data_IF_745005332658
#
_entry.id   IF_745005332658
#
_cell.length_a   1.000
_cell.length_b   1.000
_cell.length_c   1.000
_cell.angle_alpha   90.00
_cell.angle_beta   90.00
_cell.angle_gamma   90.00
#
_symmetry.space_group_name_H-M   'P 1'
#
loop_
_entity.id
_entity.type
_entity.pdbx_description
1 polymer ?
#
# COMPACT_ATOMS: atom_id res chain seq x y z
N UNK A 1 -141.47 30.97 3.05
CA UNK A 1 -141.72 31.64 1.85
C UNK A 1 -140.43 31.24 0.78
N UNK A 2 -141.09 30.65 -0.28
CA UNK A 2 -139.93 31.02 -2.10
C UNK A 2 -138.32 31.03 -1.42
N UNK A 3 -137.70 30.76 -2.82
CA UNK A 3 -137.78 29.85 -3.69
C UNK A 3 -136.30 30.23 -4.38
N UNK A 4 -135.92 29.12 -4.94
CA UNK A 4 -134.98 28.96 -6.21
C UNK A 4 -133.40 29.44 -6.17
N UNK A 5 -132.46 28.60 -7.09
CA UNK A 5 -131.35 28.50 -7.97
C UNK A 5 -130.19 29.53 -7.39
N UNK A 6 -128.96 28.93 -7.65
CA UNK A 6 -128.58 27.98 -8.84
C UNK A 6 -127.13 28.40 -7.92
N UNK A 7 -126.37 26.85 -8.77
CA UNK A 7 -124.97 26.86 -9.15
C UNK A 7 -124.57 27.45 -10.35
N UNK A 8 -122.54 27.16 -10.50
CA UNK A 8 -122.08 26.87 -10.26
C UNK A 8 -120.53 27.37 -9.33
N UNK A 9 -119.36 26.56 -9.29
CA UNK A 9 -118.38 26.35 -9.86
C UNK A 9 -116.84 25.98 -9.23
N UNK A 10 -116.23 24.74 -10.53
CA UNK A 10 -115.27 24.16 -9.63
C UNK A 10 -113.88 24.40 -9.84
N UNK A 11 -113.33 24.69 -9.04
CA UNK A 11 -111.33 24.44 -9.14
C UNK A 11 -111.21 24.91 -7.52
N UNK A 12 -110.15 23.76 -7.14
CA UNK A 12 -109.46 23.86 -6.19
C UNK A 12 -109.01 22.54 -5.91
N UNK A 13 -109.06 21.18 -6.21
CA UNK A 13 -108.40 19.91 -5.39
C UNK A 13 -107.36 20.04 -6.46
N UNK A 14 -107.04 19.98 -7.64
CA UNK A 14 -105.97 19.29 -8.48
C UNK A 14 -104.68 19.87 -8.11
N UNK A 15 -104.29 21.04 -7.46
CA UNK A 15 -103.15 22.13 -7.35
C UNK A 15 -102.14 21.56 -5.79
N UNK A 16 -102.60 21.00 -4.87
CA UNK A 16 -101.90 20.38 -4.22
C UNK A 16 -101.36 19.51 -3.39
N UNK A 17 -101.64 18.85 -4.52
CA UNK A 17 -101.11 17.56 -4.99
C UNK A 17 -99.54 16.64 -5.62
N UNK A 18 -99.87 17.97 -6.83
CA UNK A 18 -98.26 18.53 -7.15
C UNK A 18 -97.28 18.88 -6.55
N UNK A 19 -97.46 19.60 -5.54
CA UNK A 19 -96.42 20.52 -4.89
C UNK A 19 -95.52 19.35 -3.48
N UNK A 20 -96.44 18.28 -2.77
CA UNK A 20 -95.95 17.69 -2.31
C UNK A 20 -94.96 16.54 -3.11
N UNK A 21 -95.21 15.99 -4.08
CA UNK A 21 -94.46 14.95 -4.62
C UNK A 21 -92.93 15.89 -5.30
N UNK A 22 -93.50 17.07 -5.96
CA UNK A 22 -92.04 17.75 -5.93
C UNK A 22 -91.54 18.51 -5.35
N UNK A 23 -91.37 18.75 -3.71
CA UNK A 23 -90.93 18.74 -2.33
C UNK A 23 -90.11 17.13 -1.93
N UNK A 24 -90.74 16.45 -2.32
CA UNK A 24 -90.18 15.18 -1.29
C UNK A 24 -89.23 14.90 -2.69
N UNK A 25 -89.25 15.31 -4.32
CA UNK A 25 -88.21 14.79 -5.00
C UNK A 25 -87.23 15.83 -5.22
N UNK A 26 -87.18 16.79 -4.44
CA UNK A 26 -85.98 18.20 -4.25
C UNK A 26 -85.24 17.56 -3.06
N UNK A 27 -86.17 17.16 -1.66
CA UNK A 27 -85.52 16.82 -0.78
C UNK A 27 -84.39 15.69 -1.15
N UNK A 28 -84.71 14.47 -2.00
CA UNK A 28 -84.30 13.45 -2.85
C UNK A 28 -83.13 13.80 -3.01
N UNK A 29 -83.57 15.06 -4.26
CA UNK A 29 -82.24 14.76 -5.07
C UNK A 29 -81.22 15.94 -4.30
N UNK A 30 -81.61 16.84 -3.40
CA UNK A 30 -80.50 17.84 -2.32
C UNK A 30 -79.50 16.60 -1.38
N UNK A 31 -80.56 15.44 -1.19
CA UNK A 31 -79.92 14.59 -0.31
C UNK A 31 -78.66 13.70 -1.32
N UNK A 32 -79.18 13.32 -2.41
CA UNK A 32 -78.10 12.66 -3.35
C UNK A 32 -76.84 13.60 -3.68
N UNK A 33 -77.43 15.02 -3.80
CA UNK A 33 -75.79 16.14 -4.03
C UNK A 33 -75.79 16.34 -2.77
N UNK A 34 -75.89 15.90 -1.26
CA UNK A 34 -74.69 15.41 -0.55
C UNK A 34 -74.48 14.64 -0.22
N UNK A 35 -74.43 13.63 -0.78
CA UNK A 35 -73.93 12.07 -0.82
C UNK A 35 -73.01 11.97 -1.80
N UNK A 36 -73.11 12.65 -2.93
CA UNK A 36 -72.48 12.81 -4.24
C UNK A 36 -71.03 13.93 -3.99
N UNK A 37 -71.36 14.79 -2.85
CA UNK A 37 -70.35 15.81 -2.36
C UNK A 37 -69.58 15.04 -1.30
N UNK A 38 -69.61 14.30 -0.73
CA UNK A 38 -68.90 13.63 1.05
C UNK A 38 -68.47 12.71 -0.24
N UNK A 39 -69.09 11.88 -1.09
CA UNK A 39 -68.52 10.64 -1.63
C UNK A 39 -66.85 11.41 -2.73
N UNK A 40 -67.42 12.09 -3.17
CA UNK A 40 -66.33 13.16 -4.03
C UNK A 40 -65.28 13.72 -2.89
N UNK A 41 -65.21 14.11 -1.90
CA UNK A 41 -64.37 14.28 -0.74
C UNK A 41 -63.91 13.14 -0.05
N UNK A 42 -64.38 12.25 -0.09
CA UNK A 42 -63.34 10.84 0.00
C UNK A 42 -62.53 9.91 -0.71
N UNK A 43 -62.69 10.10 -1.85
CA UNK A 43 -62.26 9.81 -3.45
C UNK A 43 -60.79 11.02 -3.41
N UNK A 44 -61.00 12.20 -3.00
CA UNK A 44 -60.06 13.29 -2.97
C UNK A 44 -58.86 13.30 -1.71
N UNK A 45 -59.38 12.39 -1.13
CA UNK A 45 -58.43 12.19 0.44
C UNK A 45 -57.74 11.02 -0.29
N UNK A 46 -58.40 9.75 -0.75
CA UNK A 46 -58.03 8.99 -0.97
C UNK A 46 -56.98 9.06 -1.83
N UNK A 47 -56.91 9.77 -3.08
CA UNK A 47 -56.25 10.04 -4.04
C UNK A 47 -55.20 11.14 -3.57
N UNK A 48 -55.32 11.80 -2.78
CA UNK A 48 -54.29 12.48 -2.25
C UNK A 48 -53.25 11.78 -1.24
N UNK A 49 -53.80 10.69 -0.64
CA UNK A 49 -53.17 9.86 0.01
C UNK A 49 -52.17 8.91 -0.93
N UNK A 50 -52.71 8.43 -1.69
CA UNK A 50 -52.27 7.49 -2.61
C UNK A 50 -51.13 8.16 -3.13
N UNK A 51 -51.09 9.69 -3.60
CA UNK A 51 -49.95 10.30 -4.03
C UNK A 51 -48.63 10.74 -3.11
N UNK A 52 -49.40 11.36 -1.92
CA UNK A 52 -48.29 11.06 -0.79
C UNK A 52 -47.37 9.92 -0.45
N UNK A 53 -48.08 8.59 -0.45
CA UNK A 53 -47.51 7.24 -0.09
C UNK A 53 -46.61 7.04 -1.69
N UNK A 54 -47.24 7.55 -2.69
CA UNK A 54 -46.66 7.41 -3.73
C UNK A 54 -44.77 8.36 -3.67
N UNK A 55 -45.36 9.47 -3.15
CA UNK A 55 -44.32 10.36 -2.86
C UNK A 55 -43.09 10.21 -2.27
N UNK A 56 -43.18 9.49 -1.03
CA UNK A 56 -42.83 9.09 0.29
C UNK A 56 -42.15 7.75 -0.22
N UNK A 57 -42.92 6.54 -1.04
CA UNK A 57 -41.74 5.47 -1.68
C UNK A 57 -40.49 6.02 -2.56
N UNK A 58 -41.86 7.26 -3.83
CA UNK A 58 -40.21 7.50 -4.84
C UNK A 58 -39.27 7.95 -4.25
N UNK A 59 -39.50 8.90 -3.05
CA UNK A 59 -38.07 9.50 -2.72
C UNK A 59 -37.03 8.56 -1.50
N UNK A 60 -38.08 7.39 -1.37
CA UNK A 60 -37.22 6.37 -0.24
C UNK A 60 -36.52 5.56 -1.46
N UNK A 61 -37.01 5.14 -2.57
CA UNK A 61 -36.38 4.33 -3.95
C UNK A 61 -34.96 6.02 -4.26
N UNK A 62 -35.56 6.73 -4.44
CA UNK A 62 -34.45 7.94 -4.62
C UNK A 62 -33.57 7.31 -3.70
N UNK A 63 -33.27 8.26 -2.62
CA UNK A 63 -32.69 8.36 -1.24
C UNK A 63 -31.58 6.97 -1.36
N UNK A 64 -32.68 5.65 -1.62
CA UNK A 64 -32.07 4.14 -1.52
C UNK A 64 -30.75 4.41 -2.63
N UNK A 65 -30.87 4.59 -4.11
CA UNK A 65 -30.18 4.43 -4.91
C UNK A 65 -29.05 5.26 -4.91
N UNK A 66 -29.11 6.82 -4.87
CA UNK A 66 -28.17 7.46 -4.93
C UNK A 66 -27.39 7.34 -3.58
N UNK A 67 -27.97 6.84 -2.76
CA UNK A 67 -26.38 6.32 -1.70
C UNK A 67 -26.03 4.92 -2.17
N UNK A 68 -26.45 4.22 -3.12
CA UNK A 68 -26.46 3.15 -3.13
C UNK A 68 -25.07 3.36 -4.56
N UNK A 69 -24.94 4.52 -5.18
CA UNK A 69 -24.14 4.76 -6.52
C UNK A 69 -22.80 5.40 -5.51
N UNK A 70 -22.96 5.92 -4.43
CA UNK A 70 -21.85 6.18 -3.54
C UNK A 70 -20.87 5.31 -3.29
N UNK A 71 -19.43 5.46 -2.90
CA UNK A 71 -18.76 4.43 -2.35
C UNK A 71 -19.32 4.28 -1.00
N UNK A 72 -19.09 3.14 -0.26
CA UNK A 72 -19.39 2.55 1.17
C UNK A 72 -18.84 3.40 2.26
N UNK A 73 -17.87 3.67 1.84
CA UNK A 73 -17.02 4.64 3.16
C UNK A 73 -15.95 5.43 2.44
N UNK A 74 -16.02 6.66 2.00
CA UNK A 74 -14.69 7.37 1.22
C UNK A 74 -13.70 7.48 1.76
N UNK A 75 -13.88 7.70 3.08
CA UNK A 75 -12.12 7.55 3.98
C UNK A 75 -11.53 6.76 3.75
N UNK A 76 -12.36 5.40 3.72
CA UNK A 76 -11.80 3.70 3.79
C UNK A 76 -11.10 3.25 2.86
N UNK A 77 -9.83 3.32 2.39
CA UNK A 77 -8.85 3.02 1.72
C UNK A 77 -8.54 2.03 2.06
N UNK A 78 -8.76 0.83 3.00
CA UNK A 78 -8.46 -0.78 3.67
C UNK A 78 -9.09 -1.76 2.77
N UNK A 79 -7.79 -2.79 1.67
CA UNK A 79 -8.35 -3.44 0.62
C UNK A 79 -8.97 -4.82 1.38
N UNK A 80 -9.99 -5.16 1.14
CA UNK A 80 -10.54 -6.04 1.34
C UNK A 80 -10.25 -7.36 0.11
N UNK A 81 -9.80 -8.50 1.05
CA UNK A 81 -9.89 -9.70 0.22
C UNK A 81 -11.13 -10.13 -0.64
N UNK A 82 -11.98 -10.05 -1.91
CA UNK A 82 -12.66 -11.29 -2.18
C UNK A 82 -12.83 -11.78 -3.22
N UNK A 83 -13.45 -13.32 -3.14
CA UNK A 83 -13.30 -13.98 -4.38
C UNK A 83 -15.07 -14.07 -4.96
N UNK A 84 -14.40 -14.06 -5.82
CA UNK A 84 -15.90 -13.99 -7.33
C UNK A 84 -15.53 -15.40 -8.06
N UNK A 85 -16.64 -16.15 -7.68
CA UNK A 85 -16.57 -17.80 -8.40
C UNK A 85 -16.58 -17.65 -10.03
N UNK A 86 -15.95 -18.68 -10.88
CA UNK A 86 -16.40 -18.95 -11.80
C UNK A 86 -18.08 -19.11 -12.33
N UNK A 87 -18.80 -18.72 -13.31
CA UNK A 87 -19.63 -18.48 -13.89
C UNK A 87 -20.56 -17.79 -12.69
N UNK A 88 -20.36 -16.58 -12.03
CA UNK A 88 -21.35 -15.99 -10.91
C UNK A 88 -21.57 -14.76 -11.54
N UNK A 89 -23.13 -14.46 -11.68
CA UNK A 89 -24.13 -13.61 -12.55
C UNK A 89 -23.70 -11.91 -11.69
N UNK A 90 -23.65 -11.49 -12.23
CA UNK A 90 -23.76 -9.72 -11.87
C UNK A 90 -24.45 -9.19 -10.62
N UNK A 91 -25.76 -10.03 -10.50
CA UNK A 91 -26.25 -10.80 -9.10
C UNK A 91 -25.45 -10.89 -7.54
N UNK A 92 -24.85 -12.11 -8.01
CA UNK A 92 -24.10 -12.81 -7.32
C UNK A 92 -22.71 -11.99 -7.04
N UNK A 93 -22.02 -11.53 -7.99
CA UNK A 93 -21.23 -10.24 -7.95
C UNK A 93 -21.71 -9.23 -6.62
N UNK A 94 -22.74 -8.57 -7.11
CA UNK A 94 -22.92 -7.64 -5.87
C UNK A 94 -23.53 -8.24 -4.92
N UNK A 95 -23.87 -9.36 -4.52
CA UNK A 95 -23.72 -9.84 -3.54
C UNK A 95 -22.90 -10.09 -2.35
N UNK A 96 -21.82 -10.37 -3.48
CA UNK A 96 -20.79 -11.30 -2.43
C UNK A 96 -20.05 -9.73 -2.38
N UNK A 97 -19.96 -8.42 -3.45
CA UNK A 97 -19.46 -6.96 -2.54
C UNK A 97 -20.11 -6.36 -1.73
N UNK A 98 -21.16 -6.98 -1.17
CA UNK A 98 -22.36 -6.29 -0.51
C UNK A 98 -21.63 -6.82 0.96
N UNK A 99 -21.56 -8.07 0.84
CA UNK A 99 -21.31 -9.08 2.21
C UNK A 99 -20.27 -8.80 2.78
N UNK A 100 -19.15 -8.70 2.03
CA UNK A 100 -17.47 -8.61 2.21
C UNK A 100 -17.37 -6.91 2.21
N UNK A 101 -18.42 -6.14 2.21
CA UNK A 101 -18.33 -5.03 2.46
C UNK A 101 -17.70 -4.03 1.59
N UNK A 102 -17.82 -4.32 0.58
CA UNK A 102 -16.83 -3.42 -0.69
C UNK A 102 -18.14 -2.09 -1.06
N UNK A 103 -19.40 -2.50 -1.04
CA UNK A 103 -20.32 -1.67 -2.18
C UNK A 103 -21.68 -1.54 -0.66
N UNK A 104 -22.50 -0.76 -1.05
CA UNK A 104 -23.59 -0.51 -0.38
C UNK A 104 -24.75 -1.32 -0.62
N UNK A 105 -24.34 -1.73 -1.16
CA UNK A 105 -25.77 -2.46 -2.48
C UNK A 105 -25.83 -3.41 -3.29
N UNK A 106 -25.68 -4.50 -3.45
CA UNK A 106 -25.96 -5.42 -4.72
C UNK A 106 -26.68 -5.28 -5.53
N UNK A 107 -27.72 -4.73 -5.03
CA UNK A 107 -29.10 -4.68 -6.22
C UNK A 107 -28.82 -3.16 -6.77
N UNK A 108 -27.83 -2.53 -6.38
CA UNK A 108 -27.82 -1.06 -7.08
C UNK A 108 -26.79 -1.44 -8.00
N UNK A 109 -25.57 -2.14 -7.58
CA UNK A 109 -24.79 -2.81 -8.52
C UNK A 109 -24.94 -3.43 -9.92
N UNK A 110 -26.12 -4.46 -9.31
CA UNK A 110 -26.67 -5.50 -10.42
C UNK A 110 -27.24 -4.33 -11.34
N UNK A 111 -28.22 -3.24 -11.28
CA UNK A 111 -28.34 -2.40 -12.27
C UNK A 111 -27.88 -1.73 -12.63
N UNK A 112 -26.57 -0.80 -11.99
CA UNK A 112 -26.01 0.18 -12.34
C UNK A 112 -24.74 -0.43 -13.21
N UNK A 113 -24.96 -2.05 -13.40
CA UNK A 113 -23.97 -2.91 -14.60
C UNK A 113 -24.28 -2.62 -15.98
N UNK A 114 -25.91 -3.01 -15.45
CA UNK A 114 -26.86 -3.35 -16.73
C UNK A 114 -27.02 -1.86 -17.11
N UNK A 115 -27.34 -0.58 -17.12
CA UNK A 115 -27.26 0.73 -17.45
C UNK A 115 -26.20 0.76 -17.89
N UNK A 116 -24.62 0.45 -16.95
CA UNK A 116 -23.56 1.27 -18.24
C UNK A 116 -23.41 0.00 -18.72
N UNK A 117 -23.55 -0.66 -19.57
CA UNK A 117 -23.32 -2.32 -20.16
C UNK A 117 -22.35 -2.85 -19.98
N UNK A 118 -21.49 -2.65 -18.74
CA UNK A 118 -20.68 -3.38 -17.86
C UNK A 118 -20.85 -4.98 -17.75
N UNK A 119 -19.93 -5.87 -18.77
CA UNK A 119 -20.00 -7.03 -18.97
C UNK A 119 -18.98 -7.42 -19.24
N UNK A 120 -18.53 -9.09 -18.99
CA UNK A 120 -17.28 -9.38 -19.19
C UNK A 120 -16.34 -10.00 -17.83
N UNK A 121 -16.93 -9.87 -16.57
CA UNK A 121 -16.64 -10.11 -15.53
C UNK A 121 -15.98 -11.10 -15.29
N UNK A 122 -14.51 -11.08 -14.91
CA UNK A 122 -14.06 -12.28 -14.80
C UNK A 122 -13.74 -12.65 -13.21
N UNK A 123 -13.64 -14.59 -13.16
CA UNK A 123 -13.74 -15.15 -11.77
C UNK A 123 -12.28 -14.91 -11.17
N UNK A 124 -12.30 -14.89 -9.68
CA UNK A 124 -10.83 -14.96 -8.94
C UNK A 124 -11.12 -14.20 -7.79
N UNK A 125 -9.51 -13.71 -7.26
CA UNK A 125 -9.40 -12.96 -6.15
C UNK A 125 -9.09 -11.59 -6.47
N UNK A 126 -9.66 -10.40 -5.79
CA UNK A 126 -9.58 -9.72 -6.04
C UNK A 126 -9.04 -8.98 -4.59
N UNK A 127 -8.83 -7.66 -4.74
CA UNK A 127 -8.86 -6.60 -3.19
C UNK A 127 -9.08 -5.74 -3.54
N UNK A 128 -10.03 -4.93 -2.65
CA UNK A 128 -10.97 -4.12 -2.94
C UNK A 128 -10.89 -3.28 -2.27
N UNK A 129 -11.30 -1.86 -2.15
CA UNK A 129 -11.49 -0.79 -0.73
C UNK A 129 -12.81 -0.45 -0.78
N UNK A 130 -13.60 -0.18 0.54
CA UNK A 130 -15.13 0.73 0.66
C UNK A 130 -15.27 1.94 0.04
N UNK A 131 -13.88 2.70 -0.40
CA UNK A 131 -13.50 3.95 -0.83
C UNK A 131 -14.01 4.09 -2.49
N UNK A 132 -13.97 2.63 -2.97
CA UNK A 132 -14.10 2.49 -4.30
C UNK A 132 -15.29 2.90 -5.33
N UNK A 133 -15.45 3.46 -6.18
CA UNK A 133 -16.38 3.51 -7.26
C UNK A 133 -17.00 2.42 -7.83
N UNK A 134 -18.25 2.54 -8.01
CA UNK A 134 -18.90 1.35 -8.90
C UNK A 134 -18.37 1.06 -10.67
N UNK A 135 -17.37 2.25 -10.93
CA UNK A 135 -16.78 2.27 -12.19
C UNK A 135 -15.88 1.39 -12.11
N UNK A 136 -14.85 1.88 -10.92
CA UNK A 136 -13.58 1.23 -10.66
C UNK A 136 -13.45 -0.46 -10.31
N UNK A 137 -14.52 -0.78 -9.60
CA UNK A 137 -14.83 -2.17 -9.07
C UNK A 137 -15.24 -2.84 -10.75
N UNK A 138 -15.77 -2.12 -11.10
CA UNK A 138 -16.60 -2.63 -12.30
C UNK A 138 -14.96 -2.65 -13.42
N UNK A 139 -14.20 -1.93 -13.77
CA UNK A 139 -13.21 -2.18 -14.69
C UNK A 139 -12.19 -3.23 -14.19
N UNK A 140 -11.85 -3.04 -12.36
CA UNK A 140 -11.52 -4.34 -12.12
C UNK A 140 -11.56 -5.42 -12.28
N UNK A 141 -13.38 -5.74 -12.28
CA UNK A 141 -13.78 -7.09 -12.07
C UNK A 141 -13.60 -7.69 -13.60
N UNK A 142 -13.51 -6.74 -14.99
CA UNK A 142 -12.98 -6.46 -16.28
C UNK A 142 -11.55 -6.96 -16.56
N UNK A 143 -10.73 -6.39 -16.01
CA UNK A 143 -9.10 -6.76 -16.00
C UNK A 143 -8.72 -7.81 -15.31
N UNK A 144 -9.45 -9.08 -14.69
CA UNK A 144 -9.16 -10.18 -14.11
C UNK A 144 -8.77 -9.91 -12.43
N UNK A 145 -8.97 -11.16 -11.85
CA UNK A 145 -8.57 -11.70 -10.76
C UNK A 145 -7.55 -12.21 -10.65
N UNK A 146 -7.01 -12.59 -9.37
CA UNK A 146 -5.81 -13.54 -9.42
C UNK A 146 -6.47 -15.07 -9.46
N UNK A 147 -5.55 -16.18 -9.76
CA UNK A 147 -6.43 -16.89 -9.46
C UNK A 147 -5.99 -17.82 -7.91
N UNK A 148 -5.14 -16.76 -7.29
CA UNK A 148 -5.03 -17.32 -5.69
C UNK A 148 -5.16 -16.62 -5.10
N UNK A 149 -5.57 -16.95 -3.53
CA UNK A 149 -6.27 -15.54 -2.73
C UNK A 149 -4.64 -15.28 -2.32
N UNK A 150 -4.38 -13.71 -2.84
CA UNK A 150 -3.04 -13.20 -2.22
C UNK A 150 -3.76 -12.09 -0.52
N UNK A 151 -3.82 -12.58 0.16
CA UNK A 151 -3.64 -11.36 1.61
C UNK A 151 -3.54 -10.51 1.34
N UNK A 152 -4.44 -9.74 2.04
CA UNK A 152 -4.24 -8.40 2.15
C UNK A 152 -3.20 -7.84 3.09
N UNK A 153 -1.85 -7.21 2.73
CA UNK A 153 -0.84 -6.40 3.41
C UNK A 153 -1.89 -5.91 5.04
N UNK A 154 -1.79 -6.01 6.22
CA UNK A 154 -2.05 -5.17 6.92
C UNK A 154 -1.00 -3.99 7.37
N UNK A 155 -0.18 -3.93 6.92
CA UNK A 155 0.61 -2.75 6.45
C UNK A 155 1.86 -2.94 5.33
N UNK A 156 2.74 -1.83 5.45
CA UNK A 156 4.11 -2.14 4.81
C UNK A 156 5.17 -1.35 5.72
N UNK A 157 6.33 -1.78 5.37
CA UNK A 157 7.72 -1.81 6.28
C UNK A 157 8.47 -1.79 5.21
N UNK A 158 8.74 0.36 5.24
CA UNK A 158 10.11 0.95 4.09
C UNK A 158 11.08 0.47 4.98
N UNK A 159 11.91 -0.06 4.97
CA UNK A 159 13.52 -0.30 5.24
C UNK A 159 14.26 0.41 3.83
N UNK A 160 15.14 2.02 4.60
CA UNK A 160 15.65 2.49 3.66
C UNK A 160 17.35 1.99 3.01
N UNK A 161 17.92 2.21 2.56
CA UNK A 161 19.35 2.03 2.05
C UNK A 161 20.33 2.32 2.63
N UNK A 162 21.55 1.62 2.76
CA UNK A 162 22.43 1.86 4.00
C UNK A 162 22.23 1.79 5.38
N UNK A 163 20.92 1.03 5.77
CA UNK A 163 20.39 0.42 7.24
C UNK A 163 21.35 -0.41 7.69
N UNK A 164 21.86 -0.48 8.77
CA UNK A 164 22.70 -1.47 9.92
C UNK A 164 21.36 -2.43 9.83
N UNK A 165 21.33 -3.63 10.34
CA UNK A 165 20.56 -4.64 11.35
C UNK A 165 19.80 -3.69 12.68
N UNK A 166 20.59 -2.87 13.00
CA UNK A 166 20.47 -2.74 14.58
C UNK A 166 19.37 -1.21 14.51
N UNK A 167 19.54 -0.35 13.23
CA UNK A 167 18.51 0.38 12.55
C UNK A 167 17.15 -0.47 11.95
N UNK A 168 17.12 -1.69 11.25
CA UNK A 168 16.39 -2.36 10.67
C UNK A 168 15.55 -3.01 11.96
N UNK A 169 16.19 -3.62 12.99
CA UNK A 169 15.04 -3.80 14.10
C UNK A 169 14.52 -2.86 14.76
N UNK A 170 14.75 -1.62 15.27
CA UNK A 170 14.19 -0.27 15.65
C UNK A 170 13.20 0.33 14.66
N UNK A 171 13.55 -0.15 13.12
CA UNK A 171 12.47 0.07 12.11
C UNK A 171 11.25 -0.44 12.23
N UNK A 172 11.66 -2.09 12.46
CA UNK A 172 10.44 -3.18 11.89
C UNK A 172 9.60 -3.30 13.96
N UNK A 173 10.66 -2.97 14.86
CA UNK A 173 9.99 -2.81 16.20
C UNK A 173 8.99 -1.69 16.37
N UNK A 174 9.13 -0.55 15.59
CA UNK A 174 8.20 0.85 15.35
C UNK A 174 7.08 0.41 14.63
N UNK A 175 7.14 -0.33 13.50
CA UNK A 175 6.13 -0.55 12.74
C UNK A 175 5.04 -1.46 12.78
N UNK A 176 5.92 -2.56 13.44
CA UNK A 176 5.17 -3.94 13.84
C UNK A 176 4.80 -3.94 15.04
N UNK A 177 4.65 -3.03 16.06
CA UNK A 177 4.87 -3.47 17.47
C UNK A 177 5.79 -4.61 18.28
N UNK A 178 6.37 -5.35 17.48
CA UNK A 178 7.46 -6.39 17.99
C UNK A 178 8.56 -5.81 18.28
N UNK A 179 9.18 -6.83 19.21
CA UNK A 179 10.13 -6.52 20.45
C UNK A 179 11.51 -6.13 19.58
N UNK A 180 12.10 -5.07 19.36
CA UNK A 180 13.58 -4.87 18.74
C UNK A 180 14.70 -5.89 18.78
N UNK A 181 14.62 -6.25 20.77
CA UNK A 181 15.34 -7.40 21.13
C UNK A 181 15.51 -8.87 20.04
N UNK A 182 14.13 -9.41 20.24
CA UNK A 182 13.72 -10.55 19.74
C UNK A 182 13.97 -10.64 17.93
N UNK A 183 14.39 -9.36 17.33
CA UNK A 183 14.89 -9.25 16.11
C UNK A 183 16.42 -9.24 16.01
N UNK A 184 17.01 -8.85 16.95
CA UNK A 184 18.26 -9.12 16.96
C UNK A 184 18.77 -10.17 17.31
N UNK A 185 18.16 -10.70 18.32
CA UNK A 185 18.10 -12.20 18.74
C UNK A 185 18.07 -13.36 17.44
N UNK A 186 17.34 -13.06 16.67
CA UNK A 186 17.16 -13.72 15.41
C UNK A 186 17.68 -13.55 14.60
N UNK A 187 18.46 -12.30 14.21
CA UNK A 187 19.91 -12.42 13.59
C UNK A 187 21.43 -12.95 13.86
N UNK A 188 21.48 -13.19 15.73
CA UNK A 188 22.17 -13.76 16.20
C UNK A 188 22.14 -15.44 15.62
N UNK A 189 21.08 -15.99 15.77
CA UNK A 189 20.48 -17.34 15.56
C UNK A 189 20.79 -18.36 14.52
N UNK A 190 21.82 -19.10 14.44
CA UNK A 190 22.85 -20.17 13.89
C UNK A 190 21.49 -20.76 13.60
N UNK A 191 20.57 -21.37 14.22
CA UNK A 191 19.88 -22.53 13.57
C UNK A 191 18.48 -21.66 12.45
N UNK A 192 18.47 -20.58 12.05
CA UNK A 192 17.79 -20.01 11.25
C UNK A 192 18.56 -19.70 10.11
N UNK A 193 19.82 -19.10 10.72
CA UNK A 193 20.83 -18.58 9.33
C UNK A 193 20.81 -19.86 8.62
N UNK A 194 21.15 -21.30 9.40
CA UNK A 194 21.22 -22.70 8.86
C UNK A 194 19.76 -22.83 7.80
N UNK A 195 18.81 -22.47 8.06
CA UNK A 195 17.07 -22.45 7.32
C UNK A 195 17.29 -21.82 6.13
N UNK A 196 18.16 -20.71 6.84
CA UNK A 196 18.22 -19.62 5.43
C UNK A 196 19.25 -19.94 4.54
N UNK A 197 20.16 -20.75 4.51
CA UNK A 197 21.64 -20.96 4.35
C UNK A 197 21.14 -22.03 3.10
N UNK A 198 20.21 -23.16 3.78
CA UNK A 198 19.79 -24.38 2.80
C UNK A 198 18.19 -23.99 1.79
N UNK A 199 17.77 -22.57 2.28
CA UNK A 199 16.93 -22.00 1.53
C UNK A 199 17.64 -20.90 0.50
N UNK A 200 18.74 -20.64 0.30
CA UNK A 200 19.82 -19.92 -0.58
C UNK A 200 21.39 -20.10 -0.39
N UNK A 201 21.29 -21.09 -0.95
CA UNK A 201 22.81 -21.92 -0.70
C UNK A 201 23.59 -20.81 -1.54
N UNK A 202 23.41 -20.54 -2.55
CA UNK A 202 24.78 -19.17 -3.27
C UNK A 202 24.61 -17.99 -2.67
N UNK A 203 23.13 -17.75 -2.35
CA UNK A 203 23.47 -16.15 -1.79
C UNK A 203 24.26 -16.22 -0.35
N UNK A 204 24.06 -17.06 0.41
CA UNK A 204 24.37 -17.54 1.90
C UNK A 204 25.66 -18.56 2.05
N UNK A 205 26.58 -19.22 0.53
CA UNK A 205 27.85 -19.54 0.52
C UNK A 205 28.66 -18.79 1.45
N UNK A 206 29.36 -17.89 1.10
CA UNK A 206 30.20 -16.66 1.00
C UNK A 206 30.27 -16.20 2.64
N UNK A 207 28.99 -16.18 3.29
CA UNK A 207 29.00 -15.68 4.35
C UNK A 207 28.65 -16.62 5.87
N UNK A 208 28.60 -17.91 5.22
CA UNK A 208 28.72 -18.95 6.08
C UNK A 208 29.89 -19.05 6.74
N UNK A 209 30.94 -18.64 5.71
CA UNK A 209 32.15 -19.14 5.78
C UNK A 209 33.23 -17.80 6.66
N UNK A 210 32.39 -16.73 6.79
CA UNK A 210 32.65 -15.60 7.42
C UNK A 210 32.94 -15.73 8.73
N UNK A 211 34.28 -15.53 9.42
CA UNK A 211 34.44 -15.61 10.68
C UNK A 211 34.49 -13.91 11.32
N UNK A 212 34.55 -13.84 12.72
CA UNK A 212 34.08 -12.47 13.42
C UNK A 212 32.97 -11.79 12.80
N UNK A 213 32.27 -12.12 12.33
CA UNK A 213 31.14 -11.01 11.65
C UNK A 213 30.38 -10.85 12.96
N UNK A 214 29.92 -9.63 13.61
CA UNK A 214 28.90 -9.22 14.04
C UNK A 214 27.30 -9.36 14.03
N UNK A 215 26.96 -9.81 12.63
CA UNK A 215 25.81 -10.43 12.29
C UNK A 215 25.89 -11.10 11.16
N UNK A 216 25.46 -12.08 11.29
CA UNK A 216 25.91 -13.08 9.36
C UNK A 216 25.31 -12.41 8.65
N UNK A 217 23.82 -11.77 8.65
CA UNK A 217 22.85 -11.22 7.84
C UNK A 217 23.21 -10.01 7.67
N UNK A 218 24.44 -9.28 8.00
CA UNK A 218 24.71 -7.85 7.81
C UNK A 218 24.56 -7.77 6.21
N UNK A 219 23.67 -6.93 5.36
CA UNK A 219 23.93 -6.31 4.38
C UNK A 219 23.14 -7.52 3.61
N UNK A 220 22.52 -8.83 4.36
CA UNK A 220 21.79 -9.38 3.33
C UNK A 220 19.88 -8.65 3.69
N UNK A 221 19.56 -7.64 4.26
CA UNK A 221 18.74 -7.57 4.55
C UNK A 221 18.26 -6.08 3.54
N UNK A 222 18.17 -6.42 2.01
CA UNK A 222 17.60 -5.60 1.13
C UNK A 222 17.55 -4.41 1.56
N UNK A 223 17.61 -2.99 0.66
CA UNK A 223 16.39 -2.48 1.16
C UNK A 223 15.04 -2.09 0.18
N UNK A 224 13.78 -1.84 0.84
CA UNK A 224 12.74 -2.02 -0.07
C UNK A 224 11.64 -1.88 0.99
N UNK A 225 10.64 -1.99 0.24
CA UNK A 225 9.59 -1.88 1.34
C UNK A 225 8.63 -3.14 1.07
N UNK A 226 8.49 -3.38 2.48
CA UNK A 226 7.67 -5.11 2.37
C UNK A 226 6.39 -5.37 2.75
N UNK A 227 5.84 -5.85 2.49
CA UNK A 227 4.36 -6.45 2.99
C UNK A 227 4.51 -6.97 4.26
N UNK A 228 3.59 -6.35 5.33
CA UNK A 228 3.44 -6.79 6.83
C UNK A 228 2.40 -7.45 6.92
N UNK A 229 1.85 -8.50 7.66
CA UNK A 229 0.44 -9.12 8.58
C UNK A 229 0.60 -9.12 9.49
N UNK A 230 -0.28 -8.86 10.98
CA UNK A 230 -0.16 -9.35 12.25
C UNK A 230 0.41 -10.33 12.74
N UNK A 231 -0.16 -11.19 12.10
CA UNK A 231 0.18 -12.62 11.97
C UNK A 231 1.33 -13.15 11.52
N UNK A 232 2.48 -12.55 10.83
CA UNK A 232 3.49 -12.94 10.46
C UNK A 232 4.63 -13.05 11.18
N UNK A 233 5.20 -13.84 11.45
CA UNK A 233 6.36 -13.82 12.20
C UNK A 233 7.69 -13.40 11.43
N UNK A 234 8.87 -12.75 12.78
CA UNK A 234 9.81 -12.38 12.23
C UNK A 234 10.96 -12.90 11.39
N UNK A 235 10.52 -14.32 11.60
CA UNK A 235 11.24 -15.23 10.79
C UNK A 235 10.81 -15.06 9.17
N UNK A 236 9.30 -15.03 9.31
CA UNK A 236 8.82 -14.65 7.77
C UNK A 236 9.02 -13.28 6.93
N UNK A 237 9.04 -11.97 7.44
CA UNK A 237 9.90 -10.96 7.71
C UNK A 237 11.27 -10.61 6.59
N UNK A 238 11.98 -11.49 7.84
CA UNK A 238 13.68 -11.92 7.53
C UNK A 238 13.88 -12.71 6.37
N UNK A 239 12.93 -13.71 6.01
CA UNK A 239 12.94 -14.51 5.02
C UNK A 239 12.56 -14.10 3.75
N UNK A 240 11.64 -12.61 3.60
CA UNK A 240 10.62 -12.21 2.77
C UNK A 240 12.32 -10.76 2.23
N UNK A 241 12.74 -10.85 3.38
CA UNK A 241 14.08 -9.80 3.16
C UNK A 241 15.44 -9.85 2.24
N UNK A 242 15.72 -11.57 2.74
CA UNK A 242 16.57 -11.88 2.22
C UNK A 242 16.27 -12.72 1.19
N UNK A 243 14.81 -12.90 0.53
CA UNK A 243 14.38 -13.69 -0.51
C UNK A 243 14.89 -12.73 -1.47
N UNK A 244 14.55 -11.31 -1.37
CA UNK A 244 13.95 -9.93 -2.01
C UNK A 244 15.93 -9.86 -2.53
N UNK A 245 16.99 -9.77 -1.97
CA UNK A 245 18.35 -9.84 -1.84
C UNK A 245 18.91 -10.96 -2.79
N UNK A 246 18.28 -12.16 -3.05
CA UNK A 246 18.84 -13.41 -3.53
C UNK A 246 17.97 -12.57 -5.01
N UNK A 247 16.90 -12.43 -5.00
CA UNK A 247 16.19 -12.03 -6.39
C UNK A 247 16.85 -10.98 -7.18
N UNK A 248 17.32 -9.94 -6.41
CA UNK A 248 18.18 -8.81 -6.85
C UNK A 248 19.69 -9.18 -7.56
N UNK A 249 20.32 -9.85 -6.17
CA UNK A 249 21.75 -10.26 -6.85
C UNK A 249 21.83 -11.74 -7.74
N UNK A 250 20.53 -12.50 -7.84
CA UNK A 250 20.51 -13.76 -8.74
C UNK A 250 21.09 -13.37 -10.62
N UNK A 251 21.04 -12.13 -10.79
CA UNK A 251 21.38 -12.09 -12.45
C UNK A 251 22.85 -11.88 -12.69
N UNK A 252 23.33 -11.49 -11.00
CA UNK A 252 25.06 -11.25 -10.87
C UNK A 252 25.89 -12.34 -10.64
N UNK A 253 25.63 -13.57 -9.60
CA UNK A 253 25.98 -14.13 -9.18
C UNK A 253 27.21 -14.65 -10.10
N UNK A 254 27.13 -14.98 -12.00
CA UNK A 254 27.94 -15.19 -12.58
C UNK A 254 28.97 -14.36 -12.32
N UNK A 255 28.31 -12.75 -12.74
CA UNK A 255 29.80 -12.00 -12.69
C UNK A 255 30.78 -11.84 -11.66
N UNK A 256 30.07 -12.01 -10.60
CA UNK A 256 30.60 -12.20 -9.54
C UNK A 256 32.04 -13.48 -9.21
N UNK A 257 31.79 -14.68 -9.87
CA UNK A 257 32.19 -15.24 -9.69
C UNK A 257 33.43 -15.51 -10.90
N UNK A 258 33.05 -14.95 -11.66
CA UNK A 258 34.07 -14.63 -13.20
C UNK A 258 34.98 -13.32 -12.67
N UNK A 259 34.35 -12.60 -12.00
CA UNK A 259 35.79 -11.48 -11.19
C UNK A 259 36.53 -12.36 -10.05
N UNK A 260 36.01 -13.54 -9.52
CA UNK A 260 37.13 -13.77 -8.55
C UNK A 260 36.49 -13.69 -7.22
N UNK A 261 35.54 -12.54 -6.85
CA UNK A 261 34.96 -12.35 -5.65
C UNK A 261 33.90 -12.98 -5.27
N UNK A 262 33.88 -12.95 -3.88
CA UNK A 262 32.35 -13.65 -3.20
C UNK A 262 31.48 -12.58 -2.83
N UNK A 263 30.00 -13.24 -2.47
CA UNK A 263 29.26 -12.34 -2.51
C UNK A 263 29.33 -11.53 -1.27
N UNK A 264 29.95 -12.27 -0.28
CA UNK A 264 30.44 -11.57 1.10
C UNK A 264 31.38 -10.09 0.52
N UNK A 265 32.15 -10.55 -0.09
CA UNK A 265 32.78 -9.35 -0.35
C UNK A 265 32.19 -8.00 -1.37
N UNK A 266 31.82 -8.36 -2.41
CA UNK A 266 30.74 -7.60 -3.14
C UNK A 266 29.57 -6.81 -1.87
N UNK A 267 29.30 -7.72 -1.14
CA UNK A 267 28.55 -6.65 -0.31
C UNK A 267 29.02 -5.80 0.71
N UNK A 268 30.07 -6.35 1.16
CA UNK A 268 30.87 -5.60 1.78
C UNK A 268 31.35 -4.23 1.47
N UNK A 269 32.05 -4.47 -0.01
CA UNK A 269 32.84 -3.12 -0.72
C UNK A 269 31.20 -2.14 -1.15
N UNK A 270 30.27 -2.73 -1.12
CA UNK A 270 29.23 -2.17 -1.99
C UNK A 270 28.50 -1.49 -0.56
N UNK A 271 28.01 -2.10 0.58
CA UNK A 271 28.07 -1.10 1.99
C UNK A 271 29.07 0.04 2.38
N UNK A 272 29.85 -0.06 2.05
CA UNK A 272 31.39 0.89 2.26
C UNK A 272 30.63 1.93 0.66
N UNK A 273 30.64 1.59 -0.39
CA UNK A 273 30.31 3.04 -1.98
C UNK A 273 29.01 3.20 -1.32
N UNK A 274 28.08 2.81 -0.69
CA UNK A 274 26.47 2.96 -0.46
C UNK A 274 26.55 4.52 0.26
N UNK A 275 27.26 4.54 1.98
CA UNK A 275 27.71 5.79 2.19
C UNK A 275 28.71 6.88 1.73
N UNK A 276 29.23 6.25 1.13
CA UNK A 276 30.61 7.45 0.97
C UNK A 276 30.43 7.89 -0.76
N UNK A 277 29.45 7.84 -1.47
CA UNK A 277 29.08 7.73 -2.62
C UNK A 277 27.38 8.58 -3.31
N UNK A 278 27.21 9.74 -3.55
CA UNK A 278 25.91 9.51 -3.55
C UNK A 278 25.62 9.71 -5.71
N UNK A 279 26.29 10.03 -6.26
CA UNK A 279 25.98 9.84 -7.37
C UNK A 279 27.16 8.59 -8.59
N UNK A 280 26.28 8.00 -9.30
CA UNK A 280 26.94 6.75 -9.80
C UNK A 280 28.54 7.07 -10.40
N UNK A 281 28.63 8.11 -10.99
CA UNK A 281 30.17 7.99 -11.44
C UNK A 281 31.09 7.68 -10.18
N UNK A 282 30.46 8.66 -9.02
CA UNK A 282 31.64 8.59 -7.72
C UNK A 282 31.36 7.19 -7.46
N UNK A 283 30.44 6.75 -7.04
CA UNK A 283 30.08 5.34 -6.58
C UNK A 283 31.41 4.32 -7.24
N UNK A 284 31.11 4.32 -8.32
CA UNK A 284 31.76 3.54 -9.52
C UNK A 284 33.63 3.53 -9.17
N UNK A 285 34.07 5.37 -9.24
CA UNK A 285 35.14 5.83 -8.47
C UNK A 285 35.67 4.79 -7.58
N UNK A 286 34.87 5.55 -6.68
CA UNK A 286 34.86 4.94 -5.12
C UNK A 286 35.45 3.37 -5.17
N UNK A 287 34.48 2.58 -5.53
CA UNK A 287 34.83 1.35 -5.84
C UNK A 287 35.82 0.98 -6.54
N UNK A 288 36.67 1.25 -7.55
CA UNK A 288 38.07 1.34 -7.79
C UNK A 288 39.17 1.40 -7.14
N UNK A 289 39.13 2.29 -6.10
CA UNK A 289 39.52 3.06 -5.23
C UNK A 289 39.79 2.30 -3.97
N UNK A 290 39.10 1.12 -3.96
CA UNK A 290 39.20 0.33 -2.70
C UNK A 290 39.41 -1.06 -3.15
N UNK A 291 39.29 -1.30 -4.82
CA UNK A 291 39.96 -2.22 -5.28
C UNK A 291 41.63 -2.07 -5.30
N UNK A 292 41.80 -0.78 -5.55
CA UNK A 292 43.50 -0.84 -5.69
C UNK A 292 44.24 -0.34 -4.40
N UNK A 293 43.40 -0.20 -3.54
CA UNK A 293 43.71 -0.21 -2.36
C UNK A 293 43.90 -1.87 -1.19
N UNK A 294 43.24 -2.33 -2.01
CA UNK A 294 43.08 -3.78 -1.40
C UNK A 294 44.25 -4.55 -2.35
N UNK A 295 44.28 -4.20 -3.59
CA UNK A 295 45.51 -5.07 -4.68
C UNK A 295 46.93 -4.45 -3.86
N UNK A 296 47.13 -3.32 -3.15
CA UNK A 296 48.32 -2.56 -2.91
C UNK A 296 48.50 -3.22 -1.49
N UNK A 297 47.78 -4.06 -0.69
CA UNK A 297 47.95 -4.20 0.71
C UNK A 297 47.73 -2.65 1.30
N UNK A 298 46.94 -1.99 1.23
CA UNK A 298 46.65 -0.50 1.82
C UNK A 298 45.37 -1.32 2.38
N UNK A 299 45.25 -0.11 3.79
CA UNK A 299 44.17 0.07 5.07
C UNK A 299 42.84 0.52 3.80
N UNK A 300 41.52 0.14 3.96
CA UNK A 300 40.76 1.04 3.40
C UNK A 300 40.43 2.17 3.60
N UNK A 301 40.20 2.16 4.99
CA UNK A 301 40.22 3.35 5.80
C UNK A 301 39.21 4.49 6.03
N UNK A 302 37.86 3.55 5.88
CA UNK A 302 36.19 4.34 5.58
C UNK A 302 36.01 4.50 7.19
N UNK A 303 35.20 5.57 7.42
CA UNK A 303 34.64 6.17 8.73
C UNK A 303 33.37 5.16 8.95
N UNK A 304 32.98 4.40 8.13
CA UNK A 304 32.02 4.17 8.26
C UNK A 304 32.21 2.61 9.03
N UNK A 305 33.14 2.14 8.67
CA UNK A 305 33.84 1.02 9.45
C UNK A 305 34.17 1.17 11.10
N UNK A 306 34.60 2.16 11.07
CA UNK A 306 35.02 2.63 12.89
C UNK A 306 33.90 3.21 13.23
N UNK A 307 32.42 3.78 13.04
CA UNK A 307 31.12 3.76 13.45
C UNK A 307 31.07 2.60 13.75
N UNK A 308 30.81 1.79 12.92
CA UNK A 308 30.06 0.42 12.82
C UNK A 308 30.45 -0.02 13.67
N UNK A 309 32.16 -0.51 14.01
CA UNK A 309 32.96 -0.99 15.17
C UNK A 309 32.29 -0.76 16.22
N UNK A 310 32.06 0.46 16.72
CA UNK A 310 31.50 1.91 18.06
C UNK A 310 30.20 1.31 18.05
N UNK A 311 29.81 0.86 17.50
CA UNK A 311 28.00 0.68 17.22
C UNK A 311 27.53 2.01 18.04
N UNK A 312 27.86 3.11 17.49
CA UNK A 312 27.67 4.70 17.66
C UNK A 312 27.26 4.92 16.17
N UNK A 313 26.03 6.32 15.99
CA UNK A 313 26.22 6.97 15.41
C UNK A 313 26.46 8.34 15.38
N UNK A 314 27.82 8.85 14.71
CA UNK A 314 28.53 10.37 15.36
C UNK A 314 28.91 10.60 13.60
N UNK A 315 28.76 12.07 14.05
CA UNK A 315 28.48 12.78 12.50
C UNK A 315 30.14 13.40 12.08
N UNK A 316 31.12 12.84 13.26
CA UNK A 316 32.60 12.95 13.14
C UNK A 316 33.36 11.83 13.72
N UNK A 317 34.16 11.45 12.95
CA UNK A 317 34.70 10.14 13.55
C UNK A 317 36.37 11.47 14.23
N UNK A 318 36.77 11.07 15.52
CA UNK A 318 38.01 11.41 15.47
C UNK A 318 39.22 10.62 15.97
N UNK A 319 40.38 11.24 16.23
CA UNK A 319 41.21 10.13 16.15
C UNK A 319 41.59 9.35 16.88
N UNK A 320 40.94 9.17 17.90
CA UNK A 320 40.96 8.19 19.04
C UNK A 320 39.80 7.52 18.45
N UNK A 321 38.78 7.41 17.78
CA UNK A 321 37.64 6.89 17.57
C UNK A 321 38.44 5.60 16.63
N UNK A 322 39.35 6.21 15.61
CA UNK A 322 40.03 5.30 14.35
C UNK A 322 41.05 4.22 15.06
N UNK A 323 41.02 4.37 15.85
CA UNK A 323 41.96 3.34 16.89
C UNK A 323 41.57 2.31 17.40
N UNK A 324 39.99 1.81 17.50
CA UNK A 324 39.60 0.97 18.16
C UNK A 324 39.95 -0.74 17.94
N UNK A 325 40.25 -1.42 18.81
CA UNK A 325 40.17 -2.73 18.50
C UNK A 325 38.77 -3.72 18.07
N UNK A 326 38.67 -3.50 16.50
CA UNK A 326 37.84 -4.54 16.00
C UNK A 326 38.34 -4.73 15.09
N UNK A 327 37.87 -6.28 14.41
CA UNK A 327 38.38 -6.77 13.24
C UNK A 327 37.39 -5.81 11.93
N UNK A 328 36.38 -5.33 12.02
CA UNK A 328 35.81 -4.34 11.47
C UNK A 328 36.46 -3.07 11.15
N UNK A 329 37.58 -2.71 11.73
CA UNK A 329 38.14 -1.31 11.91
C UNK A 329 39.09 -1.43 10.30
N UNK A 330 38.64 -0.85 9.31
CA UNK A 330 39.41 -0.66 8.29
C UNK A 330 40.61 0.14 7.93
N UNK A 331 40.78 0.83 9.39
CA UNK A 331 42.01 2.24 9.26
C UNK A 331 43.02 0.75 9.97
N UNK A 332 43.37 0.00 10.65
CA UNK A 332 43.88 -0.89 11.32
C UNK A 332 44.40 -2.55 10.46
N UNK A 333 42.92 -2.63 9.75
CA UNK A 333 43.00 -3.83 9.23
C UNK A 333 42.77 -3.68 8.13
N UNK A 334 43.27 -4.58 6.72
CA UNK A 334 43.66 -4.92 5.78
C UNK A 334 42.78 -5.71 4.85
N UNK A 335 42.54 -5.57 4.18
CA UNK A 335 41.34 -6.10 2.61
C UNK A 335 40.09 -5.55 2.68
N UNK A 336 38.68 -6.73 3.00
CA UNK A 336 37.76 -6.59 2.82
C UNK A 336 37.07 -6.20 4.05
N UNK A 337 37.63 -6.73 5.78
CA UNK A 337 37.23 -6.93 6.71
C UNK A 337 35.81 -8.35 6.72
N UNK A 338 35.48 -7.78 7.84
CA UNK A 338 34.81 -9.49 8.29
C UNK A 338 32.94 -9.36 7.24
N UNK A 339 32.74 -8.72 6.81
CA UNK A 339 31.52 -8.46 6.17
C UNK A 339 31.23 -6.87 5.87
N UNK A 340 29.64 -6.93 5.62
CA UNK A 340 28.73 -5.48 5.20
C UNK A 340 28.98 -4.61 6.50
N UNK A 341 28.79 -3.40 6.25
CA UNK A 341 28.33 -2.32 7.48
C UNK A 341 26.85 -2.03 7.41
N UNK A 342 25.70 -2.19 6.55
CA UNK A 342 24.80 -1.91 6.31
C UNK A 342 24.17 -2.55 4.47
N UNK A 343 22.85 -2.24 4.50
CA UNK A 343 21.98 -2.62 3.55
C UNK A 343 22.13 -2.11 2.11
N UNK A 344 23.38 -2.57 1.28
CA UNK A 344 23.52 -1.38 -0.04
C UNK A 344 22.35 -1.48 -0.69
N UNK A 345 22.32 -0.26 -1.35
CA UNK A 345 21.01 -0.52 -3.09
C UNK A 345 22.06 -1.42 -4.37
N UNK A 346 21.41 -2.03 -4.75
CA UNK A 346 21.47 -2.12 -6.30
C UNK A 346 22.71 -1.28 -7.00
N UNK A 347 22.02 0.03 -6.83
CA UNK A 347 23.61 0.58 -7.75
C UNK A 347 24.49 0.70 -7.01
N UNK A 348 24.86 0.55 -5.86
CA UNK A 348 26.12 0.21 -5.10
C UNK A 348 26.64 -0.99 -5.60
N UNK A 349 25.97 -2.08 -5.20
CA UNK A 349 26.37 -3.62 -5.83
C UNK A 349 26.79 -3.65 -7.09
N UNK A 350 26.02 -2.29 -8.10
CA UNK A 350 26.19 -2.53 -9.61
C UNK A 350 27.65 -1.57 -9.57
N UNK A 351 27.98 -1.04 -9.20
CA UNK A 351 29.26 0.05 -8.99
C UNK A 351 30.41 -0.89 -8.38
N UNK A 352 30.12 -1.75 -7.72
CA UNK A 352 31.34 -2.78 -7.12
C UNK A 352 31.06 -3.47 -8.56
N UNK A 353 30.57 -4.08 -9.49
CA UNK A 353 30.75 -5.11 -10.33
C UNK A 353 31.13 -4.79 -11.41
N UNK A 354 31.36 -3.50 -11.85
CA UNK A 354 31.14 -2.30 -12.94
C UNK A 354 32.10 -1.16 -12.50
N UNK A 355 33.28 -1.13 -12.05
CA UNK A 355 34.14 -0.20 -11.66
C UNK A 355 34.85 0.68 -12.64
N UNK A 356 34.54 2.14 -12.70
CA UNK A 356 35.52 2.60 -13.65
C UNK A 356 37.13 2.60 -13.30
N UNK A 357 37.59 2.05 -14.00
CA UNK A 357 38.65 1.40 -14.07
C UNK A 357 39.78 3.36 -14.17
N UNK A 358 40.43 3.27 -12.98
CA UNK A 358 41.43 4.71 -12.66
C UNK A 358 43.08 3.82 -11.64
N UNK A 359 43.79 4.97 -11.55
CA UNK A 359 44.96 4.68 -10.75
C UNK A 359 44.94 5.39 -9.32
N UNK A 360 43.61 5.81 -9.19
CA UNK A 360 43.01 6.44 -7.74
C UNK A 360 43.60 5.59 -6.02
N UNK A 361 43.97 6.58 -5.77
CA UNK A 361 44.09 5.71 -3.90
C UNK A 361 43.17 6.60 -2.63
N UNK A 362 42.88 7.71 -3.13
CA UNK A 362 42.41 8.79 -2.65
C UNK A 362 41.13 9.19 -2.69
N UNK A 363 39.88 9.92 -2.22
CA UNK A 363 39.37 10.61 -2.64
C UNK A 363 38.71 11.20 -1.18
N UNK A 364 38.12 12.72 -1.70
CA UNK A 364 37.72 13.56 -0.42
C UNK A 364 36.32 14.16 -1.22
N UNK A 365 35.61 13.98 -0.44
CA UNK A 365 34.17 14.85 -0.58
C UNK A 365 34.25 16.07 0.00
N UNK A 366 34.12 17.36 -1.26
CA UNK A 366 33.10 18.21 -0.75
C UNK A 366 31.79 18.47 -0.30
N UNK A 367 31.56 18.88 1.33
CA UNK A 367 30.41 18.76 1.88
C UNK A 367 29.43 19.86 1.62
N UNK A 368 29.99 20.36 1.05
CA UNK A 368 28.90 21.81 0.34
C UNK A 368 28.46 21.70 -0.80
N UNK A 369 28.97 20.99 -1.44
CA UNK A 369 28.53 20.77 -2.91
C UNK A 369 28.23 19.74 -3.11
N UNK A 370 28.74 18.23 -2.56
CA UNK A 370 28.63 16.92 -2.58
C UNK A 370 29.66 16.25 -3.75
N UNK A 371 30.21 17.19 -4.64
CA UNK A 371 31.66 16.50 -5.34
C UNK A 371 32.54 15.77 -4.95
N UNK A 372 32.84 14.43 -5.54
CA UNK A 372 34.12 13.22 -4.92
C UNK A 372 35.13 13.96 -5.69
N UNK A 373 36.47 14.32 -5.26
CA UNK A 373 37.72 14.64 -5.99
C UNK A 373 38.47 13.53 -6.03
N UNK A 374 39.34 12.75 -6.62
CA UNK A 374 40.25 11.56 -6.26
C UNK A 374 41.55 12.27 -6.79
N UNK A 375 42.12 11.37 -6.21
CA UNK A 375 44.15 11.74 -6.22
C UNK A 375 44.95 10.04 -6.52
N UNK A 376 46.10 10.08 -6.74
CA UNK A 376 46.62 9.10 -7.21
C UNK A 376 47.36 8.94 -6.00
N UNK A 377 48.10 10.18 -5.82
CA UNK A 377 49.17 10.03 -4.35
C UNK A 377 48.52 11.27 -3.02
N UNK A 378 49.09 10.75 -1.81
CA UNK A 378 49.10 11.47 -0.92
C UNK A 378 49.04 12.81 -0.58
N UNK A 379 49.92 13.09 -1.63
CA UNK A 379 50.51 14.61 -1.48
C UNK A 379 49.57 15.23 -2.44
N UNK A 380 48.83 14.68 -3.62
CA UNK A 380 47.64 15.09 -4.18
C UNK A 380 46.67 15.40 -3.56
N UNK A 381 46.22 14.13 -3.03
CA UNK A 381 45.28 14.02 -1.76
C UNK A 381 45.02 15.42 -0.60
N UNK A 382 46.22 15.89 0.29
CA UNK A 382 46.13 16.75 0.85
C UNK A 382 46.08 18.19 0.04
N UNK A 383 46.64 18.00 -0.67
CA UNK A 383 46.02 19.19 -1.47
C UNK A 383 44.51 19.67 -2.04
N UNK A 384 43.87 18.67 -2.24
CA UNK A 384 42.63 18.77 -2.54
C UNK A 384 41.64 18.56 -1.15
N UNK A 385 42.37 17.85 0.02
CA UNK A 385 41.54 18.40 1.64
C UNK A 385 41.79 19.75 1.71
N UNK A 386 42.86 20.30 1.78
CA UNK A 386 43.41 21.69 1.85
C UNK A 386 42.37 22.79 0.97
N UNK A 387 42.00 22.55 -0.27
CA UNK A 387 41.10 23.35 -0.96
C UNK A 387 39.87 23.25 -0.83
N UNK A 388 39.49 22.17 -0.64
CA UNK A 388 38.14 21.78 -0.68
C UNK A 388 37.53 21.82 0.67
N UNK A 389 38.18 21.47 1.67
CA UNK A 389 37.70 20.62 3.03
C UNK A 389 37.90 21.70 4.03
N UNK A 390 39.61 22.34 4.72
CA UNK A 390 39.84 23.13 5.89
C UNK A 390 40.04 24.68 5.47
N UNK A 391 39.73 24.42 3.53
CA UNK A 391 39.61 26.31 3.54
C UNK A 391 38.29 26.76 3.11
N UNK A 392 37.24 26.02 3.81
CA UNK A 392 35.75 25.76 3.29
C UNK A 392 35.22 26.49 4.71
#
# INVERSE_FOLDING_TARGET
>A
MSENKQRPEAKKSKQRHSSKKDEVMNQRKNLRKKEEKIVGKIILVIVLMLVIVGGILGFTVYRYVDSGLKPLDPTNSQLVQIEIPSGSSNKQIGEILEKDQVIKSGIVFNYYTKFKNLTGFQAGYYQMAPNMTLDEIGKQLQAGGTSEPKKVADGKIVIPEGYDIDQIASRVAKVTGKEKQAFLDLMKNNSFFKELQKKFPELLESASQAKNVKYPLEGYLFPATYDYYKEMSLKDLVVQMVNKTNTVLQPYFSTIKQQHLTIQQVLTLASLVEKEGVKENDRKNIAQVFFNRIKANMPLQSDISVLYALGKHKENVSYQDTAVDSPYNLYTNTGYGPGPFDNPSEASIQAVLEPIKNDYYYFVADIKNGNVYFAKTYEEHLKLVDKYVNNS
#
